data_IF_462005088639
#
_entry.id   IF_462005088639
#
_cell.length_a   1.000
_cell.length_b   1.000
_cell.length_c   1.000
_cell.angle_alpha   90.00
_cell.angle_beta   90.00
_cell.angle_gamma   90.00
#
_symmetry.space_group_name_H-M   'P 1'
#
loop_
_entity.id
_entity.type
_entity.pdbx_description
1 polymer ?
#
# COMPACT_ATOMS: atom_id res chain seq x y z
N UNK A 1 -3.67 -10.75 -47.17
CA UNK A 1 -3.18 -10.04 -45.82
C UNK A 1 -3.58 -8.38 -45.91
N UNK A 2 -3.40 -8.21 -47.04
CA UNK A 2 -3.51 -6.44 -47.34
C UNK A 2 -4.89 -6.20 -47.01
N UNK A 3 -6.25 -6.66 -47.20
CA UNK A 3 -7.13 -6.40 -47.14
C UNK A 3 -7.50 -6.69 -45.18
N UNK A 4 -7.08 -7.59 -44.44
CA UNK A 4 -7.40 -7.83 -43.24
C UNK A 4 -6.62 -6.62 -41.82
N UNK A 5 -5.61 -6.31 -42.81
CA UNK A 5 -4.68 -5.10 -42.21
C UNK A 5 -5.57 -3.35 -41.98
N UNK A 6 -6.17 -3.41 -43.42
CA UNK A 6 -7.17 -2.41 -43.83
C UNK A 6 -8.44 -1.79 -43.11
N UNK A 7 -9.11 -3.97 -42.66
CA UNK A 7 -10.17 -3.52 -41.85
C UNK A 7 -9.99 -3.35 -40.63
N UNK A 8 -8.56 -3.91 -39.90
CA UNK A 8 -8.22 -3.58 -38.82
C UNK A 8 -8.08 -2.08 -38.17
N UNK A 9 -7.33 -1.47 -39.03
CA UNK A 9 -7.33 -0.36 -39.17
C UNK A 9 -8.45 1.15 -38.91
N UNK A 10 -9.50 0.41 -39.80
CA UNK A 10 -10.81 1.14 -39.57
C UNK A 10 -11.48 0.99 -38.32
N UNK A 11 -11.56 -0.06 -37.49
CA UNK A 11 -12.04 0.05 -36.34
C UNK A 11 -12.98 -0.47 -35.98
N UNK A 12 -13.50 -0.07 -34.95
CA UNK A 12 -15.18 -0.97 -34.97
C UNK A 12 -15.56 -2.09 -35.08
N UNK A 13 -16.59 -2.53 -35.54
CA UNK A 13 -16.96 -3.65 -36.22
C UNK A 13 -15.91 -4.79 -37.17
N UNK A 14 -14.95 -3.77 -37.93
CA UNK A 14 -13.86 -4.38 -38.80
C UNK A 14 -13.16 -5.28 -38.04
N UNK A 15 -12.93 -4.14 -37.15
CA UNK A 15 -11.65 -4.47 -36.59
C UNK A 15 -11.72 -5.95 -35.41
N UNK A 16 -12.99 -6.00 -35.06
CA UNK A 16 -13.81 -7.37 -34.20
C UNK A 16 -13.74 -8.14 -35.53
N UNK A 17 -14.39 -8.27 -36.41
CA UNK A 17 -14.02 -9.57 -37.49
C UNK A 17 -12.85 -9.68 -37.67
N UNK A 18 -11.82 -8.71 -38.30
CA UNK A 18 -10.65 -9.51 -38.38
C UNK A 18 -9.70 -9.99 -36.89
N UNK A 19 -10.15 -9.50 -36.00
CA UNK A 19 -9.46 -9.94 -34.97
C UNK A 19 -10.12 -11.34 -34.40
N UNK A 20 -11.59 -11.89 -34.97
CA UNK A 20 -11.98 -13.22 -34.47
C UNK A 20 -11.27 -14.18 -35.52
N UNK A 21 -11.08 -13.81 -36.90
CA UNK A 21 -10.59 -14.21 -37.33
C UNK A 21 -9.28 -14.88 -37.25
N UNK A 22 -7.90 -14.21 -36.71
CA UNK A 22 -6.84 -14.22 -36.28
C UNK A 22 -6.98 -14.77 -35.13
N UNK A 23 -8.13 -15.01 -34.19
CA UNK A 23 -7.99 -16.29 -32.77
C UNK A 23 -8.29 -17.22 -33.61
N UNK A 24 -9.09 -17.48 -34.90
CA UNK A 24 -9.75 -18.66 -35.29
C UNK A 24 -8.07 -19.53 -35.92
N UNK A 25 -7.89 -18.29 -36.59
CA UNK A 25 -6.09 -18.98 -37.29
C UNK A 25 -5.35 -19.56 -36.26
N UNK A 26 -5.37 -18.67 -35.05
CA UNK A 26 -4.01 -19.31 -33.94
C UNK A 26 -4.60 -20.35 -33.59
N UNK A 27 -5.96 -20.52 -33.14
CA UNK A 27 -6.26 -22.07 -32.66
C UNK A 27 -5.89 -23.24 -33.54
N UNK A 28 -6.06 -22.80 -35.43
CA UNK A 28 -6.13 -23.68 -36.26
C UNK A 28 -4.82 -24.70 -36.05
N UNK A 29 -3.60 -22.92 -35.93
CA UNK A 29 -2.08 -23.50 -35.97
C UNK A 29 -1.86 -23.73 -34.77
N UNK A 30 -2.49 -23.68 -33.79
CA UNK A 30 -2.37 -24.37 -32.59
C UNK A 30 -2.74 -25.93 -32.62
N UNK A 31 -3.76 -26.41 -33.22
CA UNK A 31 -4.06 -27.55 -33.45
C UNK A 31 -3.63 -28.32 -34.47
N UNK A 32 -3.63 -27.82 -35.29
CA UNK A 32 -2.33 -28.46 -36.50
C UNK A 32 -0.94 -28.85 -36.16
N UNK A 33 -0.46 -28.00 -35.01
CA UNK A 33 0.99 -28.08 -34.78
C UNK A 33 0.84 -29.68 -33.52
N UNK A 34 -0.36 -30.27 -33.22
CA UNK A 34 -0.28 -30.84 -31.80
C UNK A 34 -1.41 -32.13 -32.86
N UNK A 35 -0.79 -32.82 -33.68
CA UNK A 35 -0.87 -33.96 -34.87
C UNK A 35 -1.34 -35.35 -33.66
N UNK A 36 -1.60 -36.36 -34.56
CA UNK A 36 -2.07 -37.56 -33.90
C UNK A 36 -0.85 -38.49 -33.36
N UNK A 37 0.12 -37.87 -34.15
CA UNK A 37 1.85 -38.68 -33.51
C UNK A 37 2.29 -38.20 -31.83
N UNK A 38 2.08 -36.71 -31.81
CA UNK A 38 2.13 -35.93 -30.23
C UNK A 38 1.27 -37.03 -29.81
N UNK A 39 -0.09 -36.97 -29.96
CA UNK A 39 -1.38 -37.69 -28.93
C UNK A 39 -0.77 -38.46 -28.51
N UNK A 40 -0.42 -40.45 -29.35
CA UNK A 40 0.26 -41.28 -29.30
C UNK A 40 1.02 -41.39 -28.47
N UNK A 41 2.51 -40.23 -28.23
CA UNK A 41 3.63 -40.55 -27.89
C UNK A 41 2.87 -39.71 -26.15
N UNK A 42 1.97 -39.28 -25.83
CA UNK A 42 1.06 -38.49 -24.42
C UNK A 42 2.69 -37.35 -24.11
N UNK A 43 2.44 -36.67 -25.47
CA UNK A 43 3.03 -35.26 -24.84
C UNK A 43 2.09 -34.18 -24.68
N UNK A 44 2.86 -33.47 -23.88
CA UNK A 44 1.74 -32.52 -22.72
C UNK A 44 1.18 -31.40 -23.76
N UNK A 45 -0.19 -31.15 -23.91
CA UNK A 45 -1.16 -29.82 -24.29
C UNK A 45 -0.57 -29.35 -24.61
N UNK A 46 -0.68 -28.21 -25.55
CA UNK A 46 -0.11 -26.70 -25.89
C UNK A 46 -0.70 -26.12 -25.04
N UNK A 47 0.12 -25.08 -24.49
CA UNK A 47 -0.13 -23.97 -23.54
C UNK A 47 0.32 -22.75 -23.68
N UNK A 48 -1.13 -21.59 -23.76
CA UNK A 48 -0.96 -20.26 -23.52
C UNK A 48 -0.97 -19.79 -22.49
N UNK A 49 0.18 -18.82 -22.19
CA UNK A 49 0.63 -18.12 -21.23
C UNK A 49 0.13 -16.78 -21.53
N UNK A 50 -0.82 -16.57 -20.63
CA UNK A 50 -1.32 -15.02 -20.67
C UNK A 50 -1.19 -14.14 -19.36
N UNK A 51 -0.24 -13.15 -19.65
CA UNK A 51 0.20 -12.45 -18.87
C UNK A 51 -0.64 -11.01 -18.59
N UNK A 52 -0.72 -10.52 -17.38
CA UNK A 52 -1.89 -9.23 -17.33
C UNK A 52 -2.98 -9.57 -17.98
N UNK A 53 -3.67 -10.36 -17.32
CA UNK A 53 -5.27 -10.29 -18.05
C UNK A 53 -6.34 -9.59 -18.07
N UNK A 54 -5.97 -8.72 -16.83
CA UNK A 54 -6.59 -7.61 -16.46
C UNK A 54 -6.30 -6.72 -16.99
N UNK A 55 -5.60 -6.31 -17.92
CA UNK A 55 -5.44 -5.01 -18.91
C UNK A 55 -6.45 -4.86 -20.04
N UNK A 56 -6.56 -4.10 -20.38
CA UNK A 56 -7.78 -4.25 -21.67
C UNK A 56 -7.16 -5.11 -22.75
N UNK A 57 -5.97 -4.72 -23.47
CA UNK A 57 -5.63 -5.92 -24.13
C UNK A 57 -5.40 -7.29 -23.94
N UNK A 58 -5.10 -7.51 -22.44
CA UNK A 58 -4.83 -9.11 -22.25
C UNK A 58 -6.44 -9.26 -22.05
N UNK A 59 -7.14 -8.85 -21.20
CA UNK A 59 -8.86 -8.87 -21.34
C UNK A 59 -9.13 -9.21 -22.96
N UNK A 60 -9.06 -8.58 -23.88
CA UNK A 60 -9.99 -8.27 -25.12
C UNK A 60 -9.52 -9.58 -25.81
N UNK A 61 -8.20 -10.21 -25.73
CA UNK A 61 -7.39 -11.54 -26.36
C UNK A 61 -8.71 -12.80 -25.59
N UNK A 62 -8.03 -12.62 -24.05
CA UNK A 62 -9.20 -13.77 -23.72
C UNK A 62 -10.26 -13.63 -23.76
N UNK A 63 -11.12 -12.40 -23.86
CA UNK A 63 -12.60 -12.12 -24.26
C UNK A 63 -12.73 -12.90 -26.00
N UNK A 64 -12.33 -12.69 -26.62
CA UNK A 64 -12.12 -13.08 -27.98
C UNK A 64 -11.92 -15.10 -27.84
N UNK A 65 -11.00 -15.38 -27.33
CA UNK A 65 -10.60 -16.78 -27.19
C UNK A 65 -11.63 -17.29 -26.84
N UNK A 66 -12.49 -17.09 -25.35
CA UNK A 66 -13.87 -17.45 -24.78
C UNK A 66 -15.36 -17.43 -25.16
N UNK A 67 -15.17 -16.05 -26.48
CA UNK A 67 -15.90 -15.54 -27.83
C UNK A 67 -15.75 -17.06 -28.59
N UNK A 68 -14.82 -17.49 -28.85
CA UNK A 68 -14.58 -18.59 -29.96
C UNK A 68 -15.23 -19.99 -29.42
N UNK A 69 -15.29 -20.35 -27.77
CA UNK A 69 -15.27 -21.05 -27.40
C UNK A 69 -16.55 -21.35 -27.57
N UNK A 70 -17.10 -20.29 -27.54
CA UNK A 70 -18.81 -20.32 -27.42
C UNK A 70 -19.38 -20.34 -28.52
N UNK A 71 -18.66 -20.68 -29.36
CA UNK A 71 -19.40 -20.97 -30.86
C UNK A 71 -19.77 -22.25 -30.83
N UNK A 72 -20.86 -22.40 -31.45
CA UNK A 72 -21.58 -23.49 -32.03
C UNK A 72 -20.35 -24.48 -33.54
N UNK A 73 -20.21 -26.09 -32.89
CA UNK A 73 -19.07 -26.77 -33.46
C UNK A 73 -18.06 -26.33 -33.27
N UNK A 74 -17.67 -25.78 -31.99
CA UNK A 74 -16.09 -25.91 -31.01
C UNK A 74 -16.15 -27.25 -30.56
N UNK A 75 -15.01 -28.12 -31.00
CA UNK A 75 -15.03 -29.21 -30.55
C UNK A 75 -14.87 -29.29 -28.94
N UNK A 76 -15.92 -30.41 -28.21
CA UNK A 76 -15.97 -30.81 -27.21
C UNK A 76 -14.96 -30.80 -26.06
N UNK A 77 -13.63 -31.12 -26.94
CA UNK A 77 -12.69 -31.37 -26.37
C UNK A 77 -11.56 -30.41 -26.90
N UNK A 78 -11.71 -28.83 -26.37
CA UNK A 78 -10.33 -28.52 -26.78
C UNK A 78 -8.89 -28.63 -25.89
N UNK A 79 -7.92 -29.22 -26.83
CA UNK A 79 -7.07 -29.72 -25.88
C UNK A 79 -5.93 -28.42 -26.00
N UNK A 80 -5.83 -27.10 -25.67
CA UNK A 80 -5.07 -25.83 -25.00
C UNK A 80 -5.45 -25.79 -23.62
N UNK A 81 -4.54 -25.73 -23.20
CA UNK A 81 -4.02 -25.20 -21.64
C UNK A 81 -4.05 -23.93 -21.48
N UNK A 82 -4.86 -23.24 -20.89
CA UNK A 82 -4.61 -22.13 -21.08
C UNK A 82 -4.37 -21.18 -19.25
N UNK A 83 -3.11 -20.14 -19.15
CA UNK A 83 -2.87 -19.85 -17.66
C UNK A 83 -2.92 -18.05 -17.97
N UNK A 84 -4.27 -17.75 -17.43
CA UNK A 84 -4.27 -16.71 -17.50
C UNK A 84 -3.50 -15.44 -16.28
N UNK A 85 -2.38 -14.98 -16.57
CA UNK A 85 -2.01 -14.56 -14.77
C UNK A 85 -2.84 -13.26 -14.76
N UNK A 86 -3.30 -11.96 -13.53
CA UNK A 86 -4.54 -11.47 -13.08
C UNK A 86 -4.37 -10.89 -11.85
N UNK A 87 -4.66 -9.34 -11.55
CA UNK A 87 -4.37 -8.87 -10.50
C UNK A 87 -5.79 -9.10 -9.68
N UNK A 88 -5.94 -9.60 -8.64
CA UNK A 88 -7.17 -9.73 -8.14
C UNK A 88 -7.86 -10.61 -8.44
N UNK A 89 -9.20 -11.03 -7.76
CA UNK A 89 -10.32 -12.18 -8.26
C UNK A 89 -10.83 -12.13 -9.76
N UNK A 90 -11.29 -12.99 -10.24
CA UNK A 90 -11.68 -13.01 -11.69
C UNK A 90 -13.07 -12.73 -11.09
N UNK A 91 -14.30 -11.49 -12.01
CA UNK A 91 -15.17 -11.47 -12.27
C UNK A 91 -16.53 -12.64 -11.34
N UNK A 92 -17.35 -12.80 -10.11
CA UNK A 92 -17.58 -13.78 -9.78
C UNK A 92 -18.87 -13.92 -11.00
N UNK A 93 -19.26 -15.03 -10.76
CA UNK A 93 -20.68 -15.86 -11.45
C UNK A 93 -20.28 -16.79 -12.54
N UNK A 94 -18.74 -16.80 -13.14
CA UNK A 94 -18.54 -18.14 -13.78
C UNK A 94 -17.76 -18.94 -13.04
N UNK A 95 -18.43 -20.42 -12.94
CA UNK A 95 -17.66 -21.69 -12.31
C UNK A 95 -16.43 -22.14 -13.00
N UNK A 96 -16.61 -21.99 -14.37
CA UNK A 96 -15.09 -22.29 -15.56
C UNK A 96 -13.73 -22.17 -15.23
N UNK A 97 -13.31 -21.38 -14.50
CA UNK A 97 -12.20 -20.98 -14.55
C UNK A 97 -11.68 -21.14 -13.44
N UNK A 98 -10.55 -22.17 -13.31
CA UNK A 98 -9.73 -22.33 -11.82
C UNK A 98 -9.21 -21.96 -11.95
N UNK A 99 -9.07 -21.21 -10.16
CA UNK A 99 -7.63 -20.33 -9.47
C UNK A 99 -6.70 -21.83 -8.96
N UNK A 100 -5.37 -21.13 -9.33
CA UNK A 100 -4.35 -21.98 -8.85
C UNK A 100 -3.05 -20.58 -8.25
N UNK A 101 -2.41 -21.18 -7.60
CA UNK A 101 -1.37 -20.21 -6.80
C UNK A 101 -0.38 -21.22 -7.81
N UNK A 102 1.02 -19.90 -7.69
CA UNK A 102 2.03 -20.59 -9.45
C UNK A 102 2.58 -21.79 -8.62
N UNK A 103 2.91 -21.72 -7.02
CA UNK A 103 3.68 -22.90 -6.43
C UNK A 103 2.85 -24.10 -6.77
N UNK A 104 1.77 -24.02 -6.95
CA UNK A 104 0.87 -25.68 -7.21
C UNK A 104 1.07 -25.31 -8.79
N UNK A 105 1.12 -24.86 -9.51
CA UNK A 105 1.54 -24.99 -10.75
C UNK A 105 2.85 -25.55 -11.01
N UNK A 106 4.12 -25.36 -11.04
CA UNK A 106 5.10 -25.91 -10.81
C UNK A 106 5.00 -27.31 -10.41
N UNK A 107 4.12 -27.74 -9.26
CA UNK A 107 4.26 -29.20 -8.69
C UNK A 107 3.00 -30.25 -10.05
N UNK A 108 2.41 -29.50 -10.48
CA UNK A 108 1.82 -30.41 -10.98
C UNK A 108 0.96 -29.51 -11.80
N UNK A 109 0.04 -29.14 -12.71
CA UNK A 109 -1.40 -27.84 -13.03
C UNK A 109 -2.37 -29.33 -13.22
N UNK A 110 -2.74 -30.61 -12.67
CA UNK A 110 -3.81 -30.72 -12.92
C UNK A 110 -4.58 -30.67 -13.30
N UNK A 111 -4.30 -30.05 -14.93
CA UNK A 111 -5.32 -29.53 -15.99
C UNK A 111 -6.23 -30.64 -16.68
N UNK A 112 -7.53 -30.07 -16.09
CA UNK A 112 -8.64 -30.86 -16.74
C UNK A 112 -9.69 -30.03 -17.66
N UNK A 113 -10.16 -29.69 -18.65
CA UNK A 113 -11.17 -29.59 -19.28
C UNK A 113 -12.43 -29.96 -18.81
N UNK A 114 -13.58 -29.65 -17.37
CA UNK A 114 -14.74 -30.58 -17.44
C UNK A 114 -15.81 -29.29 -17.87
N UNK A 115 -16.67 -29.64 -19.08
CA UNK A 115 -17.67 -28.92 -18.83
C UNK A 115 -17.63 -28.32 -20.32
N UNK A 116 -18.56 -27.79 -20.98
CA UNK A 116 -18.86 -27.40 -21.86
C UNK A 116 -18.43 -25.48 -22.12
N UNK A 117 -18.61 -24.95 -20.46
CA UNK A 117 -18.99 -23.51 -20.66
C UNK A 117 -17.25 -22.99 -21.28
N UNK A 118 -17.78 -22.12 -22.02
CA UNK A 118 -16.28 -21.01 -22.86
C UNK A 118 -15.04 -20.98 -21.63
N UNK A 119 -15.12 -20.84 -20.63
CA UNK A 119 -13.96 -20.82 -19.45
C UNK A 119 -13.60 -22.05 -18.92
N UNK A 120 -14.25 -23.24 -19.14
CA UNK A 120 -13.82 -24.25 -19.08
C UNK A 120 -12.71 -25.04 -19.06
N UNK A 121 -11.86 -25.23 -17.59
CA UNK A 121 -10.10 -25.26 -17.92
C UNK A 121 -8.78 -24.57 -18.33
N UNK A 122 -10.15 -22.88 -18.00
CA UNK A 122 -8.83 -21.90 -18.53
C UNK A 122 -8.54 -21.89 -16.23
N UNK A 123 -7.19 -21.87 -16.33
CA UNK A 123 -6.18 -21.46 -15.22
C UNK A 123 -6.06 -20.10 -15.04
N UNK A 124 -6.84 -19.36 -13.94
CA UNK A 124 -5.89 -18.28 -13.22
C UNK A 124 -5.06 -18.40 -12.09
N UNK A 125 -4.03 -17.29 -12.54
CA UNK A 125 -3.03 -17.15 -11.31
C UNK A 125 -3.19 -15.96 -10.95
N UNK A 126 -3.07 -15.89 -9.64
CA UNK A 126 -3.33 -14.28 -8.90
C UNK A 126 -1.64 -13.86 -9.20
N UNK A 127 -1.42 -12.67 -9.72
CA UNK A 127 0.08 -11.97 -9.59
C UNK A 127 0.02 -11.96 -8.05
N UNK A 128 0.38 -12.44 -6.94
CA UNK A 128 0.69 -11.93 -5.65
C UNK A 128 1.60 -10.99 -5.94
N UNK A 129 1.83 -10.29 -4.34
CA UNK A 129 2.79 -9.35 -3.96
C UNK A 129 3.86 -10.08 -3.76
N UNK A 130 5.38 -9.54 -3.57
CA UNK A 130 6.21 -10.38 -3.26
C UNK A 130 6.75 -10.61 -1.79
N UNK A 131 6.36 -11.89 -1.41
CA UNK A 131 7.01 -12.25 0.13
C UNK A 131 7.88 -11.34 0.68
N UNK A 132 7.98 -11.70 2.08
CA UNK A 132 9.72 -11.16 2.81
C UNK A 132 10.60 -11.87 2.66
N UNK A 133 10.53 -13.51 2.08
CA UNK A 133 11.08 -14.27 1.99
C UNK A 133 12.17 -14.20 0.25
N UNK A 134 11.32 -13.46 -0.65
CA UNK A 134 11.55 -13.19 -1.68
C UNK A 134 12.26 -12.47 -1.74
N UNK A 135 12.33 -11.43 -0.48
CA UNK A 135 13.50 -10.00 -0.75
C UNK A 135 15.01 -10.05 -0.72
N UNK A 136 15.06 -10.97 0.73
CA UNK A 136 16.28 -11.17 0.41
C UNK A 136 17.31 -11.82 -0.67
N UNK A 137 16.49 -12.66 -1.51
CA UNK A 137 17.27 -13.11 -2.80
C UNK A 137 17.88 -11.78 -3.50
N UNK A 138 16.63 -11.27 -3.85
CA UNK A 138 17.03 -9.95 -4.61
C UNK A 138 18.29 -8.96 -3.67
N UNK A 139 18.42 -9.04 -2.14
CA UNK A 139 19.48 -8.50 -2.05
C UNK A 139 20.93 -8.34 -2.07
N UNK A 140 20.87 -10.09 -2.05
CA UNK A 140 22.09 -11.11 -2.19
C UNK A 140 22.46 -10.96 -3.25
N UNK A 141 21.74 -11.04 -4.44
CA UNK A 141 22.12 -11.23 -5.87
C UNK A 141 23.43 -10.47 -6.07
N UNK A 142 24.66 -10.55 -6.12
CA UNK A 142 25.79 -9.74 -6.66
C UNK A 142 26.29 -8.05 -5.80
N UNK A 143 26.10 -8.76 -4.21
CA UNK A 143 26.44 -7.81 -3.04
C UNK A 143 28.03 -8.17 -3.01
N UNK A 144 28.86 -7.85 -3.56
CA UNK A 144 29.59 -7.65 -3.41
C UNK A 144 30.42 -6.22 -2.63
N UNK A 145 30.66 -6.00 -1.06
CA UNK A 145 30.65 -4.54 -0.20
C UNK A 145 30.84 -4.75 1.11
N UNK A 146 29.79 -3.76 1.33
CA UNK A 146 29.69 -3.52 3.15
C UNK A 146 28.31 -4.47 3.21
N UNK A 147 28.45 -4.87 4.61
CA UNK A 147 27.61 -5.85 5.33
C UNK A 147 26.35 -5.08 5.42
N UNK A 148 25.16 -6.27 4.69
CA UNK A 148 24.04 -5.31 4.88
C UNK A 148 23.21 -5.40 5.98
N UNK A 149 22.69 -4.18 6.78
CA UNK A 149 21.89 -4.61 7.86
C UNK A 149 20.87 -5.42 7.95
N UNK A 150 20.36 -5.80 9.18
CA UNK A 150 19.75 -7.12 9.59
C UNK A 150 18.13 -7.29 8.92
N UNK A 151 18.12 -5.72 9.23
CA UNK A 151 16.36 -5.66 9.51
C UNK A 151 15.90 -5.11 7.81
N UNK A 152 16.51 -4.98 6.72
CA UNK A 152 16.80 -3.83 5.40
C UNK A 152 15.80 -4.60 5.07
N UNK A 153 15.72 -6.16 4.47
CA UNK A 153 14.58 -7.20 3.88
C UNK A 153 13.45 -6.87 4.33
N UNK A 154 12.73 -6.88 5.97
CA UNK A 154 11.92 -6.45 6.10
C UNK A 154 11.59 -5.14 6.14
N UNK A 155 12.40 -4.37 5.95
CA UNK A 155 12.14 -2.97 5.90
C UNK A 155 11.65 -2.58 4.26
N UNK A 156 11.68 -2.79 3.76
CA UNK A 156 11.67 -2.90 2.15
C UNK A 156 10.73 -3.75 2.08
N UNK A 157 10.22 -4.81 2.38
CA UNK A 157 8.72 -5.39 2.48
C UNK A 157 7.67 -4.64 3.30
N UNK A 158 8.12 -4.07 4.16
CA UNK A 158 6.87 -3.25 5.23
C UNK A 158 6.66 -1.54 4.16
N UNK A 159 8.12 -1.17 3.62
CA UNK A 159 7.77 0.29 2.63
C UNK A 159 6.72 -0.45 1.36
N UNK A 160 7.14 -1.67 0.94
CA UNK A 160 6.95 -1.58 -0.66
C UNK A 160 5.62 -2.96 -0.62
N UNK A 161 5.09 -3.22 0.48
CA UNK A 161 4.11 -4.42 0.31
C UNK A 161 4.58 -5.36 -0.65
N UNK A 162 5.76 -5.76 -0.83
CA UNK A 162 6.14 -6.92 -2.08
C UNK A 162 6.07 -6.22 -3.48
N UNK A 163 5.59 -4.91 -3.65
CA UNK A 163 5.14 -4.66 -5.04
C UNK A 163 6.35 -4.41 -6.08
N UNK A 164 6.76 -5.52 -6.76
CA UNK A 164 7.75 -5.93 -7.44
C UNK A 164 8.52 -4.98 -8.03
N UNK A 165 8.15 -4.03 -8.74
CA UNK A 165 8.65 -2.99 -9.29
C UNK A 165 9.50 -1.89 -8.37
N UNK A 166 8.61 -2.18 -7.48
CA UNK A 166 9.21 -1.00 -5.91
C UNK A 166 10.49 -2.04 -5.54
N UNK A 167 9.86 -2.97 -5.11
CA UNK A 167 10.89 -3.31 -4.55
C UNK A 167 12.51 -3.64 -5.49
N UNK A 168 11.95 -4.08 -6.64
CA UNK A 168 13.40 -4.28 -7.58
C UNK A 168 13.99 -2.77 -7.61
N UNK A 169 13.64 -1.59 -8.10
CA UNK A 169 14.23 -0.59 -7.67
C UNK A 169 15.16 -0.32 -6.74
N UNK A 170 14.07 -0.50 -5.28
CA UNK A 170 14.94 0.10 -3.95
C UNK A 170 16.08 -0.87 -3.69
N UNK A 171 16.11 -2.16 -3.77
CA UNK A 171 17.23 -3.48 -4.04
C UNK A 171 18.00 -2.98 -4.89
N UNK A 172 17.80 -2.41 -5.79
CA UNK A 172 19.10 -1.74 -7.06
C UNK A 172 19.65 -0.93 -6.16
N UNK A 173 18.71 0.19 -5.70
CA UNK A 173 19.66 1.40 -5.02
C UNK A 173 20.61 0.89 -3.95
N UNK A 174 19.93 0.12 -2.92
CA UNK A 174 20.83 -0.70 -1.83
C UNK A 174 21.86 -1.05 -2.57
N UNK A 175 21.97 -2.08 -2.99
CA UNK A 175 23.31 -2.79 -3.90
C UNK A 175 23.96 -1.70 -4.79
N UNK A 176 23.68 -0.72 -5.19
CA UNK A 176 24.72 0.74 -5.64
C UNK A 176 24.86 0.82 -4.38
N UNK A 177 24.25 1.41 -3.42
CA UNK A 177 25.04 2.03 -2.41
C UNK A 177 25.84 1.45 -1.62
N UNK A 178 26.13 0.08 -1.31
CA UNK A 178 26.72 -1.08 -0.80
C UNK A 178 28.25 -1.28 -1.82
N UNK A 179 28.00 -1.69 -2.82
CA UNK A 179 29.36 -1.24 -3.89
C UNK A 179 30.02 -0.32 -3.77
N UNK A 180 29.38 1.00 -3.43
CA UNK A 180 30.14 2.26 -3.24
C UNK A 180 30.45 2.19 -2.05
N UNK A 181 30.86 0.98 -0.74
CA UNK A 181 31.27 0.77 0.53
C UNK A 181 30.20 1.94 1.31
N UNK A 182 29.03 2.45 1.38
CA UNK A 182 27.81 3.24 1.96
C UNK A 182 27.37 2.03 2.79
N UNK A 183 27.28 2.26 4.04
CA UNK A 183 26.16 1.71 5.14
C UNK A 183 24.73 2.15 4.98
N UNK A 184 23.91 1.54 4.45
CA UNK A 184 22.35 1.50 4.28
C UNK A 184 21.44 1.27 5.64
N UNK A 185 21.11 2.48 5.82
CA UNK A 185 19.92 2.30 7.21
C UNK A 185 18.60 2.11 6.86
N UNK A 186 17.79 1.19 7.56
CA UNK A 186 16.48 1.07 6.88
C UNK A 186 15.81 2.21 6.53
N UNK A 187 15.76 3.56 7.36
CA UNK A 187 15.41 4.95 7.52
C UNK A 187 16.07 5.25 5.89
N UNK A 188 16.70 5.29 5.50
CA UNK A 188 17.53 5.83 4.30
C UNK A 188 16.84 5.36 3.04
N UNK A 189 16.09 4.41 2.76
CA UNK A 189 15.69 3.90 1.85
C UNK A 189 15.23 4.54 0.60
N UNK A 190 14.35 5.82 0.81
CA UNK A 190 13.97 6.16 -0.25
C UNK A 190 14.49 7.58 -0.98
N UNK A 191 15.63 7.93 0.17
CA UNK A 191 16.99 8.63 0.04
C UNK A 191 17.59 8.12 -0.55
N UNK A 192 18.22 6.90 -0.83
CA UNK A 192 19.25 6.32 -2.12
C UNK A 192 19.15 6.81 -3.07
N UNK A 193 20.21 6.66 -3.98
CA UNK A 193 20.41 7.57 -5.23
C UNK A 193 19.95 6.55 -6.11
N UNK A 194 18.49 6.98 -7.20
CA UNK A 194 18.45 5.70 -8.43
C UNK A 194 19.77 6.04 -9.42
N UNK A 195 19.41 5.45 -10.34
CA UNK A 195 20.91 5.40 -11.83
C UNK A 195 20.54 6.86 -11.88
N UNK A 196 19.77 8.17 -12.15
CA UNK A 196 20.25 8.92 -12.54
C UNK A 196 20.35 10.04 -11.48
N UNK A 197 21.05 9.24 -10.28
CA UNK A 197 21.25 10.52 -9.84
C UNK A 197 20.51 10.89 -8.41
N UNK A 198 19.13 10.96 -8.78
CA UNK A 198 17.92 11.48 -7.93
C UNK A 198 17.52 10.72 -6.75
N UNK A 199 16.89 11.08 -5.59
CA UNK A 199 16.80 9.93 -4.74
C UNK A 199 15.53 8.95 -5.49
N UNK A 200 15.74 7.63 -4.81
CA UNK A 200 14.97 6.83 -5.27
C UNK A 200 13.58 6.40 -5.03
N UNK A 201 13.09 7.21 -3.96
CA UNK A 201 11.56 7.49 -3.73
C UNK A 201 11.18 8.28 -4.68
N UNK A 202 11.58 9.60 -5.49
CA UNK A 202 11.18 10.28 -6.70
C UNK A 202 11.00 9.29 -8.02
N UNK A 203 11.82 8.91 -8.06
CA UNK A 203 12.30 7.99 -9.15
C UNK A 203 10.97 6.76 -9.59
N UNK A 204 10.99 6.38 -8.46
CA UNK A 204 9.86 5.22 -7.88
C UNK A 204 8.41 5.75 -8.40
N UNK A 205 8.00 6.95 -7.73
CA UNK A 205 6.83 7.52 -7.47
C UNK A 205 6.46 8.03 -9.19
N UNK A 206 7.22 8.72 -9.67
CA UNK A 206 7.47 8.87 -11.42
C UNK A 206 7.21 7.51 -12.19
N UNK A 207 7.95 6.34 -12.18
CA UNK A 207 7.61 5.21 -12.62
C UNK A 207 6.34 5.02 -12.40
N UNK A 208 5.66 4.91 -10.71
CA UNK A 208 4.25 4.17 -11.00
C UNK A 208 3.25 4.82 -11.05
N UNK A 209 3.47 6.53 -10.97
CA UNK A 209 2.54 7.73 -10.93
C UNK A 209 3.39 8.62 -12.45
N UNK A 210 3.36 8.20 -13.95
CA UNK A 210 4.17 8.80 -15.24
C UNK A 210 3.65 9.65 -15.34
N UNK A 211 2.19 10.71 -15.23
CA UNK A 211 1.54 11.56 -15.42
C UNK A 211 2.05 12.32 -14.21
N UNK A 212 2.97 13.61 -14.32
CA UNK A 212 3.07 14.57 -13.66
C UNK A 212 2.21 15.36 -12.93
N UNK A 213 0.99 15.91 -14.31
CA UNK A 213 -0.14 16.54 -13.43
C UNK A 213 -0.89 15.96 -12.04
N UNK A 214 -0.94 14.70 -12.42
CA UNK A 214 -1.47 13.65 -11.65
C UNK A 214 -0.84 13.66 -9.91
N UNK A 215 0.38 13.31 -9.98
CA UNK A 215 1.76 13.08 -9.80
C UNK A 215 1.34 14.15 -8.67
N UNK A 216 1.69 15.24 -8.81
CA UNK A 216 1.85 16.90 -8.24
C UNK A 216 0.59 16.85 -7.83
N UNK A 217 -0.78 16.92 -8.02
CA UNK A 217 -1.92 16.71 -7.64
C UNK A 217 -2.26 15.92 -6.25
N UNK A 218 -1.80 14.42 -6.65
CA UNK A 218 -1.59 13.76 -5.99
C UNK A 218 -0.95 13.42 -4.78
N UNK A 219 0.46 14.74 -4.44
CA UNK A 219 1.04 14.25 -3.43
C UNK A 219 0.61 15.46 -2.55
N UNK A 220 0.16 16.49 -2.90
CA UNK A 220 -0.82 17.46 -1.95
C UNK A 220 -1.85 16.63 -1.94
N UNK A 221 -2.68 16.20 -2.14
CA UNK A 221 -4.21 15.24 -1.49
C UNK A 221 -3.87 14.23 -0.92
N UNK A 222 -2.66 13.51 -1.34
CA UNK A 222 -2.26 12.31 -0.16
C UNK A 222 -2.14 12.52 1.27
N UNK A 223 -2.43 14.01 1.83
CA UNK A 223 -2.00 14.37 3.31
C UNK A 223 -3.63 14.71 3.78
N UNK A 224 -4.63 14.47 3.20
CA UNK A 224 -5.94 14.46 3.06
C UNK A 224 -6.18 12.68 3.64
N UNK A 225 -7.32 12.41 5.00
CA UNK A 225 -8.07 11.30 5.50
C UNK A 225 -8.82 10.77 5.16
N UNK A 226 -9.68 11.28 4.22
CA UNK A 226 -11.10 11.15 3.92
C UNK A 226 -11.18 12.58 2.39
N UNK A 227 -12.21 11.59 1.19
CA UNK A 227 -12.70 12.13 0.16
C UNK A 227 -13.14 13.80 0.40
N UNK A 228 -14.24 13.84 1.72
CA UNK A 228 -14.54 15.50 1.58
C UNK A 228 -13.27 16.36 2.34
N UNK A 229 -12.21 15.92 3.06
CA UNK A 229 -11.64 16.69 3.74
C UNK A 229 -10.65 16.76 2.70
N UNK A 230 -10.15 15.74 1.22
CA UNK A 230 -8.99 16.25 0.19
C UNK A 230 -9.96 16.98 -0.76
N UNK A 231 -11.34 17.14 -0.73
CA UNK A 231 -12.20 17.88 -1.86
C UNK A 231 -11.88 19.68 -0.81
N UNK A 232 -11.93 19.55 0.12
CA UNK A 232 -11.95 20.92 1.18
C UNK A 232 -10.42 21.37 0.67
N UNK A 233 -9.59 20.49 0.97
CA UNK A 233 -7.59 20.78 0.54
C UNK A 233 -7.63 21.08 -0.69
N UNK A 234 -8.29 20.72 -1.94
CA UNK A 234 -8.45 21.41 -3.45
C UNK A 234 -8.98 22.49 -3.68
N UNK A 235 -10.05 22.50 -3.16
CA UNK A 235 -10.66 23.93 -3.17
C UNK A 235 -10.13 25.28 -2.40
N UNK A 236 -9.27 24.62 -1.15
CA UNK A 236 -8.59 25.71 -0.88
C UNK A 236 -7.34 25.69 -1.31
N UNK A 237 -6.51 24.88 -1.73
CA UNK A 237 -5.67 25.30 -2.62
C UNK A 237 -5.81 25.71 -3.98
N UNK A 238 -6.69 25.75 -4.58
CA UNK A 238 -7.50 26.46 -5.88
C UNK A 238 -6.26 25.85 -6.70
N UNK A 239 -6.65 23.98 -6.25
CA UNK A 239 -5.78 22.97 -7.57
C UNK A 239 -7.18 22.94 -8.59
N UNK A 240 -8.25 23.93 -8.65
CA UNK A 240 -9.35 24.19 -9.99
C UNK A 240 -8.91 24.79 -11.13
N UNK A 241 -8.83 24.37 -11.84
CA UNK A 241 -8.28 25.44 -13.04
C UNK A 241 -8.88 24.94 -14.31
N UNK A 242 -8.83 26.01 -15.45
CA UNK A 242 -9.90 25.96 -16.60
C UNK A 242 -10.08 24.10 -17.53
N UNK A 243 -9.31 23.37 -17.43
CA UNK A 243 -9.48 22.19 -17.96
C UNK A 243 -10.10 20.96 -16.91
N UNK A 244 -11.05 21.36 -16.10
CA UNK A 244 -11.61 21.08 -14.60
C UNK A 244 -11.29 19.12 -14.97
N UNK A 245 -11.23 18.24 -14.13
CA UNK A 245 -12.33 17.16 -13.58
C UNK A 245 -12.16 17.73 -12.16
N UNK A 246 -13.36 16.86 -11.41
CA UNK A 246 -13.40 17.34 -10.01
C UNK A 246 -12.45 15.93 -9.18
N UNK A 247 -12.31 15.91 -7.79
CA UNK A 247 -11.45 15.37 -7.12
C UNK A 247 -12.06 13.80 -7.39
N UNK A 248 -13.32 13.35 -8.00
CA UNK A 248 -13.68 12.10 -8.20
C UNK A 248 -12.83 11.58 -9.56
N UNK A 249 -12.07 12.55 -10.62
CA UNK A 249 -11.16 12.10 -11.51
C UNK A 249 -10.03 11.64 -10.95
N UNK A 250 -9.61 12.03 -9.98
CA UNK A 250 -8.27 11.40 -8.91
C UNK A 250 -8.64 9.81 -8.42
N UNK A 251 -10.21 9.83 -7.99
CA UNK A 251 -10.16 8.13 -7.69
C UNK A 251 -10.42 7.23 -9.02
N UNK A 252 -11.02 8.09 -10.13
CA UNK A 252 -11.07 7.70 -11.33
C UNK A 252 -9.78 7.45 -11.83
N UNK A 253 -8.45 8.19 -11.67
CA UNK A 253 -7.84 7.69 -12.35
C UNK A 253 -6.88 6.67 -11.60
N UNK A 254 -6.88 6.32 -9.88
CA UNK A 254 -6.44 5.69 -9.39
C UNK A 254 -6.76 4.12 -9.74
N UNK A 255 -8.33 4.21 -9.95
CA UNK A 255 -8.75 3.14 -10.56
C UNK A 255 -8.54 2.75 -11.56
N UNK A 256 -8.50 3.82 -12.56
CA UNK A 256 -8.07 3.31 -13.97
C UNK A 256 -6.40 2.28 -14.11
N UNK A 257 -5.64 2.92 -13.42
CA UNK A 257 -4.54 2.29 -12.59
C UNK A 257 -4.45 1.65 -12.28
N UNK A 258 -5.06 1.12 -11.81
CA UNK A 258 -5.58 -0.58 -10.76
C UNK A 258 -4.73 -0.21 -9.16
N UNK A 259 -4.73 1.10 -8.84
CA UNK A 259 -4.43 1.16 -7.63
C UNK A 259 -5.15 0.88 -6.50
N UNK A 260 -6.58 0.84 -7.09
CA UNK A 260 -7.46 0.71 -6.25
C UNK A 260 -9.26 0.12 -6.73
N UNK A 261 -9.96 -0.38 -6.11
CA UNK A 261 -11.07 -0.68 -6.72
C UNK A 261 -12.19 -0.52 -5.31
N UNK A 262 -13.23 0.45 -5.78
CA UNK A 262 -14.24 0.79 -5.14
C UNK A 262 -14.28 1.49 -3.76
N UNK A 263 -13.56 2.59 -4.24
CA UNK A 263 -12.63 2.97 -2.93
C UNK A 263 -14.33 3.62 -2.14
N UNK A 264 -14.52 3.54 -1.18
CA UNK A 264 -15.73 4.03 -0.35
C UNK A 264 -15.35 5.49 0.37
N UNK A 265 -16.24 6.40 0.28
CA UNK A 265 -16.07 7.67 0.51
C UNK A 265 -15.42 8.13 1.50
N UNK A 266 -15.60 7.57 2.51
CA UNK A 266 -14.85 7.85 3.78
C UNK A 266 -13.53 7.29 4.26
N UNK A 267 -13.02 6.72 3.19
CA UNK A 267 -11.53 5.93 2.68
C UNK A 267 -10.68 6.92 2.14
N UNK A 268 -9.20 7.17 3.06
CA UNK A 268 -8.47 8.01 2.47
C UNK A 268 -8.68 7.96 0.93
N UNK A 269 -8.63 9.02 0.40
CA UNK A 269 -8.22 9.06 -1.40
C UNK A 269 -7.05 8.06 -1.89
N UNK A 270 -5.87 7.72 -1.37
CA UNK A 270 -5.68 6.88 -1.91
C UNK A 270 -5.29 5.35 -0.80
N UNK A 271 -5.84 4.73 -1.32
CA UNK A 271 -6.01 3.39 -0.04
C UNK A 271 -4.76 2.25 -0.40
N UNK A 272 -3.71 2.52 -1.39
CA UNK A 272 -2.90 1.76 -1.28
C UNK A 272 -1.69 1.88 -0.91
N UNK A 273 -0.82 1.13 0.94
CA UNK A 273 -0.50 1.44 1.61
C UNK A 273 1.54 2.18 0.96
N UNK A 274 1.81 1.31 -0.02
CA UNK A 274 3.05 1.95 -0.87
C UNK A 274 3.00 3.57 -1.72
N UNK A 275 1.87 3.50 -2.13
CA UNK A 275 1.79 4.89 -2.92
C UNK A 275 1.41 5.94 -2.05
N UNK A 276 0.48 5.82 -0.97
CA UNK A 276 0.36 6.64 0.16
C UNK A 276 1.75 6.92 0.59
N UNK A 277 2.08 6.24 1.39
CA UNK A 277 3.82 6.23 1.51
C UNK A 277 4.73 7.34 1.10
N UNK A 278 4.69 6.43 -0.33
CA UNK A 278 5.50 7.83 -1.61
C UNK A 278 4.96 8.93 -1.38
N UNK A 279 3.77 8.90 -1.35
CA UNK A 279 3.43 10.51 -1.75
C UNK A 279 3.34 11.23 -0.44
N UNK A 280 3.23 10.75 0.32
CA UNK A 280 3.42 11.31 1.59
C UNK A 280 5.04 11.53 1.84
N UNK A 281 5.82 10.97 1.80
CA UNK A 281 6.75 10.98 1.81
C UNK A 281 7.60 12.29 0.56
N UNK A 282 7.37 12.56 -0.49
CA UNK A 282 7.21 13.22 -1.63
C UNK A 282 6.63 14.84 -1.20
N UNK A 283 6.14 14.48 -0.31
CA UNK A 283 5.24 15.72 -0.23
C UNK A 283 5.96 16.78 1.09
N UNK A 284 6.47 15.40 1.91
CA UNK A 284 7.64 16.40 3.21
C UNK A 284 8.67 16.58 2.77
N UNK A 285 9.46 16.12 1.47
CA UNK A 285 10.51 16.28 0.47
C UNK A 285 10.31 18.21 0.00
N UNK A 286 9.22 18.38 -0.71
CA UNK A 286 9.21 19.18 -1.67
C UNK A 286 8.11 20.52 -0.72
N UNK A 287 7.86 20.22 0.40
CA UNK A 287 7.33 21.26 1.54
C UNK A 287 7.99 22.71 1.50
N UNK A 288 7.36 23.50 1.30
CA UNK A 288 7.95 25.12 1.34
C UNK A 288 7.99 25.21 2.31
N UNK A 289 8.84 26.39 3.02
CA UNK A 289 9.21 26.88 4.31
C UNK A 289 8.17 27.14 5.02
N UNK A 290 8.29 27.07 6.56
CA UNK A 290 7.04 27.16 7.42
C UNK A 290 5.77 28.47 6.95
N UNK A 291 6.41 29.38 5.88
CA UNK A 291 5.65 30.86 6.08
C UNK A 291 4.41 30.41 5.11
N UNK A 292 4.77 29.28 4.02
CA UNK A 292 4.30 29.82 2.92
C UNK A 292 2.44 28.62 2.97
N UNK A 293 2.17 29.39 2.28
CA UNK A 293 0.45 28.92 2.21
C UNK A 293 0.13 27.63 1.77
N UNK A 294 1.19 26.91 1.41
CA UNK A 294 0.85 25.43 1.01
C UNK A 294 2.05 25.01 1.46
N UNK A 295 2.90 24.98 2.69
CA UNK A 295 3.94 24.36 3.73
C UNK A 295 3.04 23.59 4.54
N UNK A 296 3.62 22.53 4.92
CA UNK A 296 3.76 21.48 5.60
C UNK A 296 2.59 21.58 7.06
N UNK A 297 2.77 22.67 7.72
CA UNK A 297 2.12 23.09 8.73
C UNK A 297 0.81 23.58 8.28
N UNK A 298 0.70 24.51 7.16
CA UNK A 298 -0.29 25.00 6.86
C UNK A 298 -1.58 23.89 6.35
N UNK A 299 -1.20 23.25 5.29
CA UNK A 299 -1.92 22.11 5.63
C UNK A 299 -2.47 21.59 6.59
N UNK A 300 -1.36 21.00 7.23
CA UNK A 300 -1.91 20.14 8.23
C UNK A 300 -2.79 20.96 9.71
N UNK A 301 -2.82 21.93 9.61
CA UNK A 301 -3.73 22.81 10.68
C UNK A 301 -4.83 23.59 9.51
N UNK A 302 -4.81 23.09 8.50
CA UNK A 302 -5.96 23.31 7.86
C UNK A 302 -7.17 22.07 7.86
N UNK A 303 -6.28 21.05 7.67
CA UNK A 303 -7.22 19.81 7.85
C UNK A 303 -7.55 19.23 9.53
N UNK A 304 -6.39 19.85 10.45
CA UNK A 304 -7.01 19.59 11.75
C UNK A 304 -8.56 20.39 11.78
N UNK A 305 -8.47 21.28 11.78
CA UNK A 305 -9.48 22.45 11.89
C UNK A 305 -10.82 21.53 11.02
N UNK A 306 -10.42 21.33 9.69
CA UNK A 306 -11.57 20.28 9.00
C UNK A 306 -12.51 19.13 9.87
N UNK A 307 -11.01 18.50 10.51
CA UNK A 307 -11.91 17.15 11.21
C UNK A 307 -12.33 17.43 12.13
N UNK A 308 -11.56 18.56 13.12
CA UNK A 308 -12.53 19.39 14.34
C UNK A 308 -13.81 19.40 14.48
N UNK A 309 -14.13 20.12 13.24
CA UNK A 309 -15.75 20.33 13.32
C UNK A 309 -16.42 18.96 13.01
N UNK A 310 -16.00 18.25 13.05
CA UNK A 310 -16.78 17.09 12.86
C UNK A 310 -17.18 16.10 14.32
N UNK A 311 -16.71 17.08 15.53
CA UNK A 311 -16.70 16.34 16.75
C UNK A 311 -16.09 15.52 16.77
N UNK A 312 -16.45 14.17 17.96
CA UNK A 312 -15.87 12.79 18.49
C UNK A 312 -15.49 12.08 16.93
N UNK A 313 -16.15 11.63 15.87
CA UNK A 313 -16.12 10.96 14.74
C UNK A 313 -14.39 11.84 14.05
N UNK A 314 -14.10 12.69 13.82
CA UNK A 314 -13.10 14.01 13.72
C UNK A 314 -12.11 13.74 14.66
N UNK A 315 -12.10 13.37 15.91
CA UNK A 315 -11.17 13.77 16.88
C UNK A 315 -9.89 12.86 16.39
N UNK A 316 -9.89 11.61 16.09
CA UNK A 316 -8.39 10.96 15.80
C UNK A 316 -7.54 11.53 14.59
N UNK A 317 -8.29 12.26 14.05
CA UNK A 317 -7.84 13.21 12.34
C UNK A 317 -7.40 14.05 12.82
N UNK A 318 -7.86 14.99 13.62
CA UNK A 318 -7.66 16.29 14.26
C UNK A 318 -6.07 16.03 15.21
N UNK A 319 -5.98 15.19 15.88
CA UNK A 319 -5.10 15.22 16.77
C UNK A 319 -4.32 14.04 15.82
N UNK A 320 -4.05 13.54 15.06
CA UNK A 320 -2.95 13.34 14.13
C UNK A 320 -2.45 14.25 13.23
N UNK A 321 -3.33 14.94 12.73
CA UNK A 321 -2.68 16.37 11.84
C UNK A 321 -2.57 16.98 13.13
N UNK A 322 -2.59 17.83 13.85
CA UNK A 322 -1.98 18.33 14.74
C UNK A 322 -0.39 17.91 15.09
N UNK A 323 -0.36 16.58 15.43
CA UNK A 323 0.83 15.70 15.69
C UNK A 323 2.26 15.91 14.36
N UNK A 324 1.12 15.79 12.86
CA UNK A 324 2.12 15.97 11.69
C UNK A 324 2.24 17.66 11.60
N UNK A 325 1.83 18.56 12.21
CA UNK A 325 1.84 19.77 12.06
C UNK A 325 3.17 20.32 13.30
N UNK A 326 3.71 19.49 14.07
CA UNK A 326 4.72 19.49 14.98
C UNK A 326 3.75 19.61 16.79
N UNK A 327 2.49 19.90 16.50
CA UNK A 327 2.10 20.20 17.98
C UNK A 327 2.18 19.37 19.10
N UNK A 328 3.17 18.42 19.15
CA UNK A 328 3.17 17.29 20.02
C UNK A 328 3.00 17.73 21.39
N UNK A 329 3.19 18.72 22.15
CA UNK A 329 2.71 19.37 23.27
C UNK A 329 0.98 19.28 23.74
N UNK A 330 0.83 19.95 22.72
CA UNK A 330 -0.96 20.40 22.36
C UNK A 330 -1.93 18.95 22.48
N UNK A 331 -0.98 17.70 21.56
CA UNK A 331 -1.79 16.10 21.68
C UNK A 331 -1.54 15.86 22.92
N UNK A 332 -0.58 16.11 23.35
CA UNK A 332 -0.74 15.23 24.76
C UNK A 332 -1.26 15.76 26.10
N UNK A 333 -1.34 17.28 26.26
CA UNK A 333 -1.85 17.76 26.56
C UNK A 333 -3.52 17.54 26.61
N UNK A 334 -4.40 17.24 25.29
CA UNK A 334 -5.16 17.04 24.64
C UNK A 334 -5.54 15.70 25.23
N UNK A 335 -4.53 14.68 25.30
CA UNK A 335 -4.96 13.00 25.59
C UNK A 335 -4.69 12.95 26.54
N UNK A 336 -4.09 13.73 27.85
CA UNK A 336 -3.99 14.01 29.18
C UNK A 336 -5.21 14.23 29.84
N UNK A 337 -5.77 15.61 29.42
CA UNK A 337 -7.09 16.15 29.76
C UNK A 337 -8.48 14.84 29.62
N UNK A 338 -8.45 14.67 28.65
CA UNK A 338 -9.02 13.36 28.25
C UNK A 338 -9.60 12.14 29.30
N UNK A 339 -8.47 11.70 29.56
CA UNK A 339 -7.87 10.45 30.28
C UNK A 339 -7.98 11.12 32.05
N UNK A 340 -7.91 12.13 32.62
CA UNK A 340 -8.09 12.63 33.62
C UNK A 340 -9.49 13.03 33.98
N UNK A 341 -10.47 13.83 32.95
CA UNK A 341 -11.83 13.88 32.78
C UNK A 341 -13.21 13.05 32.78
N UNK A 342 -12.50 12.18 31.83
CA UNK A 342 -13.53 11.22 31.48
C UNK A 342 -13.78 9.79 32.60
N UNK A 343 -14.90 9.37 32.61
CA UNK A 343 -15.22 8.26 34.14
C UNK A 343 -15.87 7.15 33.47
N UNK A 344 -16.72 7.21 32.01
CA UNK A 344 -16.86 6.13 31.32
C UNK A 344 -15.93 4.92 30.96
N UNK A 345 -15.91 3.49 31.42
CA UNK A 345 -15.39 2.12 31.45
C UNK A 345 -15.37 2.32 29.18
N UNK A 346 -16.15 2.96 28.35
CA UNK A 346 -16.77 2.72 27.05
C UNK A 346 -15.63 3.61 26.69
N UNK A 347 -15.20 5.18 27.45
CA UNK A 347 -14.03 5.50 27.15
C UNK A 347 -12.72 5.44 26.74
N UNK A 348 -11.99 4.71 27.28
CA UNK A 348 -11.13 3.69 27.31
C UNK A 348 -10.80 3.22 25.93
N UNK A 349 -11.84 2.86 25.30
CA UNK A 349 -10.99 1.97 24.11
C UNK A 349 -11.38 3.47 22.92
N UNK A 350 -12.11 4.77 23.20
CA UNK A 350 -11.65 5.73 22.57
C UNK A 350 -10.63 6.04 22.68
N UNK A 351 -9.98 6.02 23.32
CA UNK A 351 -9.02 7.15 23.87
C UNK A 351 -7.68 6.34 23.38
N UNK A 352 -7.65 4.68 23.74
CA UNK A 352 -6.54 3.94 23.02
C UNK A 352 -6.45 3.81 21.22
N UNK A 353 -7.64 4.34 21.07
CA UNK A 353 -7.99 4.37 19.42
C UNK A 353 -7.34 5.74 18.94
N UNK A 354 -8.09 7.15 19.54
CA UNK A 354 -7.01 7.99 19.63
C UNK A 354 -5.85 8.41 19.16
N UNK A 355 -4.94 7.64 20.56
CA UNK A 355 -3.62 7.66 20.80
C UNK A 355 -3.32 6.46 19.91
N UNK A 356 -3.89 5.49 19.31
CA UNK A 356 -2.75 4.25 18.34
C UNK A 356 -2.85 5.41 17.03
N UNK A 357 -3.80 6.00 16.81
CA UNK A 357 -4.32 6.21 15.55
C UNK A 357 -3.66 7.54 15.30
N UNK A 358 -3.69 8.63 16.31
CA UNK A 358 -2.66 9.92 16.12
C UNK A 358 -1.06 9.47 16.09
N UNK A 359 -0.92 8.49 16.47
CA UNK A 359 0.74 7.81 16.47
C UNK A 359 0.57 7.61 14.93
N UNK A 360 -0.03 7.66 14.09
CA UNK A 360 -0.01 7.49 12.73
C UNK A 360 0.57 8.23 11.97
N UNK A 361 0.67 9.80 12.33
CA UNK A 361 1.11 10.87 11.74
C UNK A 361 1.93 11.05 11.13
N UNK A 362 2.40 11.27 10.02
CA UNK A 362 3.98 11.88 9.24
C UNK A 362 4.42 12.40 10.16
N UNK A 363 5.60 12.48 10.11
CA UNK A 363 6.75 13.09 10.76
C UNK A 363 7.06 14.75 9.91
N UNK A 364 7.13 15.36 10.86
CA UNK A 364 7.30 16.73 10.10
C UNK A 364 8.66 16.98 9.05
N UNK A 365 8.50 17.96 8.51
CA UNK A 365 9.70 17.77 7.56
C UNK A 365 11.78 17.31 8.04
N UNK A 366 12.18 16.94 7.57
CA UNK A 366 13.08 17.27 8.18
C UNK A 366 14.09 18.17 8.19
N UNK A 367 14.29 19.32 7.85
CA UNK A 367 14.84 20.69 7.74
C UNK A 367 14.80 21.55 9.05
N UNK A 368 12.96 21.21 9.55
CA UNK A 368 12.29 21.81 10.85
C UNK A 368 12.04 21.22 12.07
N UNK A 369 12.73 19.50 11.88
CA UNK A 369 12.22 18.48 12.63
C UNK A 369 13.70 17.39 13.14
N UNK A 370 13.85 17.11 14.34
CA UNK A 370 14.76 16.39 14.83
C UNK A 370 14.32 15.23 15.23
N UNK A 371 14.82 13.94 14.67
CA UNK A 371 13.96 12.53 15.53
C UNK A 371 14.38 11.99 16.72
N UNK A 372 14.22 12.47 17.76
CA UNK A 372 14.34 12.39 19.62
C UNK A 372 13.04 10.85 20.12
N UNK A 373 12.27 10.77 18.75
CA UNK A 373 11.18 10.16 19.19
C UNK A 373 11.60 9.29 20.30
N UNK A 374 12.42 8.25 19.83
CA UNK A 374 13.06 6.88 20.53
C UNK A 374 13.65 7.43 22.18
N UNK A 375 14.26 8.04 22.10
CA UNK A 375 14.80 9.05 23.25
C UNK A 375 13.81 9.58 24.29
N UNK A 376 12.71 10.03 23.85
CA UNK A 376 11.88 10.82 24.46
C UNK A 376 11.00 9.47 25.34
N UNK A 377 10.55 8.65 24.13
CA UNK A 377 9.73 7.12 24.73
C UNK A 377 10.79 6.68 26.02
N UNK A 378 11.60 6.51 25.98
CA UNK A 378 12.57 6.25 26.64
C UNK A 378 13.39 7.02 28.32
N UNK A 379 12.39 8.19 28.14
CA UNK A 379 12.50 9.12 29.36
C UNK A 379 13.70 9.90 29.08
N UNK A 380 14.59 10.00 28.36
CA UNK A 380 15.86 10.76 28.36
C UNK A 380 15.36 12.12 28.45
N UNK A 381 14.65 12.66 28.08
CA UNK A 381 14.02 13.93 28.32
C UNK A 381 13.08 14.65 29.25
N UNK A 382 12.89 13.58 30.05
CA UNK A 382 11.40 13.73 31.53
C UNK A 382 12.12 15.19 31.86
N UNK A 383 13.48 15.18 32.43
CA UNK A 383 13.99 16.39 32.77
C UNK A 383 13.63 18.13 31.99
N UNK A 384 13.08 17.93 30.95
CA UNK A 384 13.01 18.93 30.05
C UNK A 384 11.40 19.62 30.30
N UNK A 385 10.57 18.45 30.96
CA UNK A 385 9.24 18.58 30.98
C UNK A 385 8.92 18.60 32.40
N UNK A 386 9.52 18.90 33.29
CA UNK A 386 9.62 18.98 34.80
C UNK A 386 8.23 19.52 35.73
N UNK A 387 7.62 20.62 34.43
CA UNK A 387 6.43 20.86 34.92
C UNK A 387 4.95 19.98 34.34
N UNK A 388 5.56 18.92 33.25
CA UNK A 388 4.01 18.52 33.45
C UNK A 388 4.47 17.51 34.21
N UNK A 389 2.79 16.85 34.70
CA UNK A 389 1.81 16.15 35.41
C UNK A 389 2.98 14.73 35.68
N UNK A 390 2.68 13.77 36.08
CA UNK A 390 2.73 12.34 36.16
C UNK A 390 2.39 12.18 34.55
N UNK A 391 1.20 11.95 34.63
CA UNK A 391 0.26 11.34 34.05
C UNK A 391 0.25 11.62 32.40
N UNK A 392 0.59 13.44 32.07
CA UNK A 392 0.89 13.82 31.05
C UNK A 392 2.42 13.72 30.30
N UNK A 393 3.91 13.52 31.31
CA UNK A 393 4.52 12.70 31.16
C UNK A 393 4.99 10.99 30.52
N UNK A 394 3.73 10.21 30.87
CA UNK A 394 3.66 9.00 30.84
C UNK A 394 2.39 8.98 29.25
N UNK A 395 2.30 9.93 29.14
CA UNK A 395 1.03 10.13 28.03
C UNK A 395 2.35 10.22 26.57
N UNK A 396 2.83 11.52 27.30
CA UNK A 396 4.04 12.13 26.48
C UNK A 396 4.82 10.48 25.62
N UNK A 397 5.38 9.74 26.76
CA UNK A 397 6.07 9.11 26.15
C UNK A 397 5.83 7.78 25.63
N UNK A 398 4.50 7.23 26.00
CA UNK A 398 3.55 6.54 25.18
C UNK A 398 3.34 6.91 24.05
N UNK A 399 2.89 7.75 23.83
CA UNK A 399 2.49 8.77 22.11
C UNK A 399 3.86 8.50 21.43
N UNK A 400 5.39 8.76 21.76
CA UNK A 400 6.54 9.26 21.10
C UNK A 400 6.91 7.40 20.75
N UNK A 401 6.81 6.36 22.24
CA UNK A 401 6.88 4.95 21.89
C UNK A 401 5.61 4.61 20.69
N UNK A 402 4.64 4.98 20.38
CA UNK A 402 4.07 4.18 19.48
C UNK A 402 4.06 5.24 17.98
N UNK A 403 4.27 6.48 18.28
CA UNK A 403 4.67 7.03 16.77
C UNK A 403 5.81 6.52 16.08
N UNK A 404 7.01 6.19 16.74
CA UNK A 404 8.43 5.78 16.42
C UNK A 404 8.62 4.31 15.57
N UNK A 405 7.08 3.47 16.17
CA UNK A 405 7.04 2.28 15.88
C UNK A 405 5.98 2.06 14.27
N UNK A 406 5.12 3.32 14.40
CA UNK A 406 4.07 3.61 13.33
C UNK A 406 5.33 3.20 12.24
N UNK A 407 6.20 3.70 12.05
CA UNK A 407 7.51 3.77 10.56
C UNK A 407 7.45 2.51 10.01
N UNK A 408 7.24 2.20 9.13
CA UNK A 408 7.62 1.21 8.05
C UNK A 408 8.65 0.11 8.16
N UNK A 409 10.17 1.53 8.71
CA UNK A 409 11.34 1.16 8.43
C UNK A 409 11.85 0.56 10.13
N UNK A 410 11.08 1.05 10.53
CA UNK A 410 11.61 1.01 12.17
C UNK A 410 11.31 -0.55 13.26
N UNK A 411 12.22 -0.82 13.44
CA UNK A 411 12.30 -1.72 14.46
C UNK A 411 11.41 -1.91 15.41
N UNK A 412 10.68 -3.30 16.14
CA UNK A 412 10.31 -3.18 17.77
C UNK A 412 11.39 -3.33 18.51
N UNK A 413 12.17 -2.46 18.74
CA UNK A 413 13.15 -2.92 19.71
C UNK A 413 12.66 -3.41 21.45
N UNK A 414 13.47 -4.16 21.96
CA UNK A 414 12.66 -4.84 23.33
C UNK A 414 12.71 -3.75 24.22
N UNK A 415 13.58 -2.88 24.18
CA UNK A 415 13.34 -1.72 25.54
C UNK A 415 11.83 -0.79 25.22
N UNK A 416 11.23 -0.63 23.73
CA UNK A 416 10.57 0.18 23.51
C UNK A 416 8.91 -0.58 23.61
N UNK A 417 8.93 -1.50 23.85
CA UNK A 417 8.10 -2.62 23.94
C UNK A 417 7.60 -2.86 25.61
N UNK A 418 8.85 -2.63 26.52
CA UNK A 418 8.75 -2.90 27.73
C UNK A 418 8.50 -1.28 27.86
N UNK A 419 8.96 -0.31 27.48
CA UNK A 419 8.44 1.00 27.76
C UNK A 419 6.66 1.38 28.04
N UNK A 420 6.56 0.76 26.40
CA UNK A 420 4.68 0.87 26.23
C UNK A 420 4.12 -0.02 26.76
N UNK A 421 4.57 -1.38 27.89
CA UNK A 421 3.97 -1.88 28.90
C UNK A 421 3.91 -1.14 30.20
N UNK A 422 5.31 -0.64 30.57
CA UNK A 422 5.43 0.19 31.70
C UNK A 422 4.01 0.87 31.91
N UNK A 423 4.41 2.17 30.85
CA UNK A 423 3.73 3.43 30.56
C UNK A 423 2.19 3.19 30.71
N UNK A 424 1.10 1.83 29.99
CA UNK A 424 0.10 1.35 30.46
C UNK A 424 -0.44 1.14 31.58
N UNK A 425 0.72 0.01 32.09
CA UNK A 425 0.48 -0.59 33.31
C UNK A 425 0.64 0.86 34.10
N UNK A 426 0.99 1.76 34.17
CA UNK A 426 1.33 2.98 35.18
C UNK A 426 -0.04 3.89 35.34
N UNK A 427 -0.20 4.06 33.62
CA UNK A 427 -1.77 4.33 33.49
C UNK A 427 -2.92 3.58 34.32
N UNK A 428 -3.42 2.21 34.30
CA UNK A 428 -4.01 1.43 34.61
C UNK A 428 -4.36 1.43 35.92
N UNK A 429 -2.85 1.90 36.85
CA UNK A 429 -3.38 2.10 38.23
C UNK A 429 -3.57 3.50 39.17
N UNK A 430 -3.92 4.37 37.78
CA UNK A 430 -4.57 5.92 38.15
C UNK A 430 -5.86 6.39 37.46
N UNK A 431 -6.63 5.28 36.75
CA UNK A 431 -7.86 5.25 36.37
C UNK A 431 -8.85 4.28 36.41
N UNK A 432 -9.30 3.95 37.95
CA UNK A 432 -10.31 2.91 38.09
C UNK A 432 -11.22 2.18 37.08
N UNK A 433 -12.28 2.98 36.28
CA UNK A 433 -13.01 3.06 35.66
C UNK A 433 -12.45 2.34 34.11
N UNK A 434 -10.95 2.67 33.98
CA UNK A 434 -10.16 2.19 32.63
C UNK A 434 -9.28 1.44 33.06
N UNK A 435 -9.06 0.93 34.13
CA UNK A 435 -7.76 -0.19 34.85
C UNK A 435 -8.01 -1.56 34.22
N UNK A 436 -9.04 -1.89 33.67
CA UNK A 436 -9.33 -3.23 32.86
C UNK A 436 -8.49 -3.46 31.59
N UNK A 437 -8.98 -2.13 30.80
CA UNK A 437 -8.88 -2.28 29.32
C UNK A 437 -7.56 -1.75 29.47
N UNK A 438 -6.83 -0.71 29.62
CA UNK A 438 -5.65 -0.57 30.06
C UNK A 438 -4.74 -1.66 29.96
N UNK A 439 -4.98 -2.47 31.28
CA UNK A 439 -4.13 -3.57 31.94
C UNK A 439 -4.00 -4.65 30.69
N UNK A 440 -5.36 -4.54 30.05
CA UNK A 440 -5.05 -5.55 28.32
C UNK A 440 -4.50 -5.11 27.66
N UNK A 441 -3.97 -3.93 27.41
CA UNK A 441 -3.71 -2.70 26.40
C UNK A 441 -2.08 -3.06 26.59
N UNK A 442 -1.87 -3.23 28.27
CA UNK A 442 -0.37 -3.06 28.44
C UNK A 442 -0.07 -4.71 28.45
N UNK A 443 -0.41 -5.51 28.21
CA UNK A 443 -0.14 -6.94 27.90
C UNK A 443 0.02 -7.56 26.42
N UNK A 444 -0.70 -6.53 25.56
CA UNK A 444 -1.08 -7.15 24.64
C UNK A 444 -0.38 -6.30 23.19
N UNK A 445 -0.37 -4.87 23.40
CA UNK A 445 0.31 -4.16 22.55
C UNK A 445 1.98 -4.44 22.85
N UNK A 446 2.93 -4.72 23.53
CA UNK A 446 4.24 -5.08 23.07
C UNK A 446 4.10 -6.06 22.38
N UNK A 447 3.41 -7.45 22.73
CA UNK A 447 3.58 -8.67 21.78
C UNK A 447 2.89 -8.18 20.50
N UNK A 448 1.98 -7.41 20.39
CA UNK A 448 1.67 -6.94 18.74
C UNK A 448 2.61 -6.15 18.24
N UNK A 449 3.54 -4.89 18.96
CA UNK A 449 4.21 -4.35 18.49
C UNK A 449 5.62 -5.54 18.03
N UNK A 450 5.96 -6.11 18.62
CA UNK A 450 6.89 -7.16 18.37
C UNK A 450 6.70 -7.71 16.98
N UNK A 451 5.89 -8.43 17.21
CA UNK A 451 5.51 -9.31 15.73
C UNK A 451 4.97 -8.10 14.44
N UNK A 452 4.97 -6.72 14.27
CA UNK A 452 4.44 -5.84 13.40
C UNK A 452 3.16 -5.95 13.32
N UNK A 453 2.40 -6.42 14.06
CA UNK A 453 0.58 -6.74 14.28
C UNK A 453 -0.47 -5.46 14.52
N UNK A 454 -1.25 -5.03 14.21
CA UNK A 454 -1.91 -4.10 14.33
C UNK A 454 -2.03 -4.36 15.84
N UNK A 455 -2.25 -2.94 16.73
CA UNK A 455 -2.31 -3.08 18.47
C UNK A 455 -3.89 -3.25 18.70
N UNK A 456 -4.15 -4.68 19.35
CA UNK A 456 -5.11 -5.10 19.98
C UNK A 456 -6.22 -3.53 20.96
N UNK A 457 -7.44 -3.22 20.19
CA UNK A 457 -8.12 -2.62 20.84
C UNK A 457 -9.11 -3.56 22.45
N UNK A 458 -9.11 -3.61 23.43
CA UNK A 458 -10.02 -4.05 24.00
C UNK A 458 -11.39 -3.69 23.68
N UNK A 459 -12.33 -4.90 23.69
CA UNK A 459 -13.99 -4.70 23.12
C UNK A 459 -14.11 -4.46 21.77
N UNK A 460 -13.16 -4.50 21.06
CA UNK A 460 -13.55 -4.91 19.37
C UNK A 460 -12.67 -6.23 19.03
#
# INVERSE_FOLDING_TARGET
>A
MELLGDWYHQGGDYRRAVERTLVAAFRHDVAGSYGRLQRWNREPWPLVLLDDVHLPAGRRFLDLLLEHRAMSGSPEREELVVVATRLGEPPGSDPGPVRRELADLVRGSGWQRRGTAPSAGLLTVPLTPLSRDDVLPLLEAGSAGAPLHPYLASALHSLTGGHPAATTMLCSAVRAATRAGLAVAPRDLLELSAKDGRPVGEALLERLLPDRRQRDRLTLLSLARDSAAAEALATRLRLEGPEQLPANAVTDYLEQQHWQRLTPPESPLVTDPLLQKLLVHEARRLSPGPDDSRGWQEIHRFLQNHHAQRGDDGQADALRHMLAAGGVETVVASLAEEFQSERDERGAGHWLRCLRYAATAPTPPARDWEDDRLRIALGAHDGRYVHLDDTERCVNRLLHALWYLSEPHTEPDPDTCTAIEQELAYLSLRHPSWRVALGQAARRWPAAARDKRPLPIPGQ
#
